data_IF_219813643123
#
_entry.id   IF_219813643123
#
_cell.length_a   1.000
_cell.length_b   1.000
_cell.length_c   1.000
_cell.angle_alpha   90.00
_cell.angle_beta   90.00
_cell.angle_gamma   90.00
#
_symmetry.space_group_name_H-M   'P 1'
#
loop_
_entity.id
_entity.type
_entity.pdbx_description
1 polymer ?
#
# COMPACT_ATOMS: atom_id res chain seq x y z
N UNK A 1 -11.33 -12.34 -5.35
CA UNK A 1 -11.08 -10.40 -5.30
C UNK A 1 -11.50 -10.16 -3.78
N UNK A 2 -10.54 -9.51 -3.49
CA UNK A 2 -10.59 -8.75 -1.93
C UNK A 2 -12.11 -8.28 -1.56
N UNK A 3 -12.72 -8.31 -0.72
CA UNK A 3 -13.76 -8.36 -0.01
C UNK A 3 -13.99 -6.97 0.55
N UNK A 4 -14.74 -6.07 0.34
CA UNK A 4 -15.02 -4.50 0.98
C UNK A 4 -14.31 -4.57 2.06
N UNK A 5 -15.20 -5.41 3.05
CA UNK A 5 -13.96 -5.38 4.38
C UNK A 5 -12.44 -5.71 4.37
N UNK A 6 -11.84 -6.32 3.88
CA UNK A 6 -10.41 -6.57 3.37
C UNK A 6 -9.76 -5.23 2.70
N UNK A 7 -10.76 -4.69 1.98
CA UNK A 7 -10.52 -3.21 1.26
C UNK A 7 -10.45 -2.27 2.46
N UNK A 8 -11.59 -2.35 2.95
CA UNK A 8 -11.41 -1.29 4.32
C UNK A 8 -10.39 -1.43 4.95
N UNK A 9 -9.97 -2.88 5.59
CA UNK A 9 -8.38 -2.68 6.12
C UNK A 9 -7.49 -2.67 5.21
N UNK A 10 -7.40 -2.72 4.54
CA UNK A 10 -6.24 -2.19 3.67
C UNK A 10 -5.96 -1.00 3.17
N UNK A 11 -7.03 -0.05 3.44
CA UNK A 11 -6.90 1.56 3.12
C UNK A 11 -6.28 2.02 4.39
N UNK A 12 -6.96 1.45 5.71
CA UNK A 12 -6.83 1.84 6.69
C UNK A 12 -5.14 1.65 7.15
N UNK A 13 -4.98 0.40 6.89
CA UNK A 13 -3.31 0.49 7.33
C UNK A 13 -2.47 0.78 6.44
N UNK A 14 -3.13 0.60 5.07
CA UNK A 14 -1.95 1.90 4.24
C UNK A 14 -1.12 2.91 4.34
N UNK A 15 -2.54 3.74 4.75
CA UNK A 15 -2.77 4.68 5.40
C UNK A 15 -1.42 5.21 6.68
N UNK A 16 -1.98 4.49 7.65
CA UNK A 16 -1.09 4.55 9.16
C UNK A 16 -0.19 4.25 8.28
N UNK A 17 0.77 3.71 7.79
CA UNK A 17 2.16 3.32 7.04
C UNK A 17 3.06 4.25 6.19
N UNK A 18 2.43 4.03 4.99
CA UNK A 18 2.35 5.15 4.20
C UNK A 18 2.50 6.51 4.27
N UNK A 19 1.26 6.94 5.08
CA UNK A 19 1.19 8.36 5.12
C UNK A 19 -0.13 8.62 4.30
N UNK A 20 -0.94 9.71 4.21
CA UNK A 20 -1.69 10.12 3.53
C UNK A 20 -2.02 11.39 3.78
N UNK A 21 -1.58 11.78 2.51
CA UNK A 21 -1.53 13.22 2.13
C UNK A 21 -2.60 13.80 1.07
N UNK A 22 -2.99 14.49 0.67
CA UNK A 22 -3.89 15.22 -0.08
C UNK A 22 -3.60 15.98 -0.96
N UNK A 23 -2.15 16.37 -0.84
CA UNK A 23 -1.37 17.09 -1.25
C UNK A 23 0.14 16.20 -2.02
N UNK A 24 1.06 17.03 -2.95
CA UNK A 24 1.90 16.33 -3.75
C UNK A 24 3.17 16.30 -2.58
N UNK A 25 4.32 15.35 -2.21
CA UNK A 25 5.11 15.56 -1.52
C UNK A 25 6.38 14.44 -2.21
N UNK A 26 7.71 14.16 -1.68
CA UNK A 26 8.57 13.54 -2.47
C UNK A 26 8.51 12.42 -1.02
N UNK A 27 8.54 11.13 -1.50
CA UNK A 27 8.58 9.65 -1.09
C UNK A 27 10.16 9.32 -0.47
N UNK A 28 10.53 8.47 0.28
CA UNK A 28 11.73 8.17 0.41
C UNK A 28 12.91 8.05 -0.55
N UNK A 29 12.28 8.40 -1.89
CA UNK A 29 13.55 7.63 -3.05
C UNK A 29 13.90 8.93 -3.74
N UNK A 30 12.34 10.04 -3.31
CA UNK A 30 12.59 11.43 -4.06
C UNK A 30 11.78 11.17 -5.29
N UNK A 31 10.73 10.72 -5.31
CA UNK A 31 9.60 11.01 -6.22
C UNK A 31 8.47 11.45 -5.78
N UNK A 32 7.83 12.25 -6.89
CA UNK A 32 6.36 12.76 -6.48
C UNK A 32 5.53 11.76 -6.37
N UNK A 33 4.58 11.85 -5.45
CA UNK A 33 4.18 11.03 -4.45
C UNK A 33 2.75 11.54 -4.43
N UNK A 34 1.22 11.14 -4.26
CA UNK A 34 0.02 11.83 -3.43
C UNK A 34 -0.67 10.63 -2.85
N UNK A 35 -1.69 11.04 -1.66
CA UNK A 35 -2.76 10.22 -0.96
C UNK A 35 -1.80 9.40 -0.60
N UNK A 36 -1.74 7.83 -0.69
CA UNK A 36 -1.08 6.75 0.07
C UNK A 36 -0.90 6.17 -1.07
N UNK A 37 0.64 6.43 -0.73
CA UNK A 37 1.85 6.28 -1.48
C UNK A 37 1.81 6.11 -2.92
N UNK A 38 0.82 7.05 -4.00
CA UNK A 38 0.68 6.91 -4.90
C UNK A 38 1.32 7.49 -5.85
N UNK A 39 2.62 6.78 -6.56
CA UNK A 39 3.35 7.40 -7.39
C UNK A 39 3.36 8.02 -8.47
N UNK A 40 3.43 9.58 -8.49
CA UNK A 40 3.34 10.22 -9.61
C UNK A 40 4.37 10.12 -11.00
N UNK A 41 4.66 9.48 -11.81
CA UNK A 41 5.80 8.72 -12.72
C UNK A 41 6.24 10.19 -13.61
N UNK A 42 4.95 11.27 -13.91
CA UNK A 42 5.72 12.57 -14.72
C UNK A 42 4.45 13.90 -14.38
N UNK A 43 4.48 14.49 -15.04
CA UNK A 43 3.98 15.94 -14.82
C UNK A 43 2.83 15.64 -15.78
N UNK A 44 2.85 14.50 -16.90
CA UNK A 44 1.39 14.30 -17.79
C UNK A 44 1.08 13.43 -16.56
N UNK A 45 0.75 12.61 -15.86
CA UNK A 45 0.48 11.49 -14.89
C UNK A 45 -0.06 12.75 -13.96
N UNK A 46 0.13 13.39 -13.19
CA UNK A 46 0.05 14.79 -12.10
C UNK A 46 -1.71 15.33 -12.83
N UNK A 47 -1.10 15.66 -14.45
CA UNK A 47 -2.29 16.59 -14.64
C UNK A 47 -3.62 15.94 -14.70
N UNK A 48 -3.58 14.34 -14.88
CA UNK A 48 -4.85 13.53 -15.32
C UNK A 48 -5.62 13.40 -13.84
N UNK A 49 -4.70 13.82 -12.67
CA UNK A 49 -5.85 13.56 -11.60
C UNK A 49 -6.33 15.07 -11.28
N UNK A 50 -7.61 14.44 -10.10
CA UNK A 50 -8.83 15.64 -10.44
C UNK A 50 -8.10 16.68 -9.04
N UNK A 51 -7.19 17.36 -9.18
CA UNK A 51 -6.59 18.23 -7.48
C UNK A 51 -7.49 19.39 -8.03
N UNK A 52 -7.81 20.11 -6.92
CA UNK A 52 -8.58 21.39 -6.33
C UNK A 52 -7.65 22.32 -5.62
N UNK A 53 -7.62 23.30 -5.87
CA UNK A 53 -7.13 24.62 -4.74
C UNK A 53 -7.31 24.64 -3.80
N UNK A 54 -6.44 24.75 -2.65
CA UNK A 54 -7.03 24.92 -1.63
C UNK A 54 -7.71 26.49 -0.88
N UNK A 55 -7.26 26.91 -1.97
CA UNK A 55 -8.15 28.59 -2.27
C UNK A 55 -8.94 28.50 -3.12
N UNK A 56 -10.70 28.16 -2.26
CA UNK A 56 -11.94 28.24 -2.81
C UNK A 56 -12.29 26.54 -3.34
N UNK A 57 -11.76 25.59 -3.66
CA UNK A 57 -12.12 24.75 -3.76
C UNK A 57 -12.28 24.25 -4.60
N UNK A 58 -11.76 25.12 -5.86
CA UNK A 58 -11.91 25.04 -7.56
C UNK A 58 -11.12 23.91 -8.24
N UNK A 59 -11.66 23.49 -9.63
CA UNK A 59 -10.77 22.40 -9.97
C UNK A 59 -9.37 23.30 -10.66
N UNK A 60 -8.08 22.40 -10.28
CA UNK A 60 -6.93 22.75 -10.70
C UNK A 60 -7.10 23.03 -11.82
N UNK A 61 -5.90 23.94 -12.54
CA UNK A 61 -5.76 23.90 -14.16
C UNK A 61 -4.34 23.47 -14.29
N UNK A 62 -4.23 22.76 -15.74
CA UNK A 62 -3.02 21.77 -15.90
C UNK A 62 -1.99 22.58 -15.75
N UNK A 63 -1.87 23.58 -15.81
CA UNK A 63 -0.78 24.60 -15.23
C UNK A 63 -0.42 25.02 -13.96
N UNK A 64 -1.25 24.48 -13.43
CA UNK A 64 -1.34 24.97 -11.74
C UNK A 64 -0.72 23.89 -11.35
N UNK A 65 -1.03 22.69 -11.66
CA UNK A 65 -1.01 21.00 -11.66
C UNK A 65 0.78 20.91 -12.14
N UNK A 66 0.79 21.25 -13.10
CA UNK A 66 2.72 21.41 -13.30
C UNK A 66 3.54 22.78 -12.76
N UNK A 67 3.09 23.29 -12.68
CA UNK A 67 3.68 24.41 -11.48
C UNK A 67 3.89 23.73 -10.28
N UNK A 68 3.18 23.11 -9.49
CA UNK A 68 3.10 22.60 -8.11
C UNK A 68 3.85 21.40 -8.26
N UNK A 69 3.84 20.63 -9.32
CA UNK A 69 4.96 19.36 -9.92
C UNK A 69 6.06 19.58 -9.81
N UNK A 70 6.85 20.34 -10.33
CA UNK A 70 8.10 21.20 -10.69
C UNK A 70 8.55 21.67 -8.92
N UNK A 71 7.91 22.59 -8.58
CA UNK A 71 8.11 23.03 -7.01
C UNK A 71 8.43 21.52 -6.31
N UNK A 72 7.15 20.75 -5.87
CA UNK A 72 7.75 19.70 -4.85
C UNK A 72 9.37 18.46 -5.58
N UNK A 73 8.88 18.53 -6.88
CA UNK A 73 10.27 17.89 -7.78
C UNK A 73 11.53 18.65 -7.02
N UNK A 74 11.88 19.69 -6.65
CA UNK A 74 13.09 20.68 -6.28
C UNK A 74 13.48 20.61 -4.53
N UNK A 75 12.13 19.94 -3.99
CA UNK A 75 12.17 20.29 -2.41
C UNK A 75 13.00 18.99 -1.37
N UNK A 76 13.89 19.28 -0.73
CA UNK A 76 14.75 18.00 -0.08
C UNK A 76 13.54 17.01 0.04
N UNK A 77 14.21 15.71 -0.24
CA UNK A 77 13.50 14.23 0.24
C UNK A 77 13.60 13.87 1.56
N UNK A 78 12.65 12.72 1.80
CA UNK A 78 13.49 12.45 3.24
C UNK A 78 12.34 13.22 4.49
N UNK A 79 11.65 14.13 3.55
CA UNK A 79 11.11 15.12 5.29
C UNK A 79 9.71 14.72 5.73
N UNK A 80 9.31 14.78 6.31
CA UNK A 80 7.42 14.28 6.87
C UNK A 80 6.78 15.16 6.01
N UNK A 81 5.60 14.96 5.70
CA UNK A 81 4.61 15.30 5.31
C UNK A 81 3.98 16.74 5.69
N UNK A 82 4.21 17.11 6.81
CA UNK A 82 4.12 18.37 7.49
C UNK A 82 4.77 19.45 6.18
N UNK A 83 6.08 18.91 5.99
CA UNK A 83 7.52 20.10 5.38
C UNK A 83 6.39 20.10 4.03
N UNK A 84 5.98 19.33 3.02
CA UNK A 84 5.36 19.91 1.96
C UNK A 84 4.01 20.35 1.80
N UNK A 85 3.73 20.44 2.62
CA UNK A 85 2.15 20.82 3.11
C UNK A 85 2.38 22.37 2.78
N UNK A 86 3.80 22.42 3.34
CA UNK A 86 3.92 24.44 3.51
C UNK A 86 4.32 24.71 1.92
N UNK A 87 4.68 23.85 0.85
CA UNK A 87 4.86 24.25 -0.60
C UNK A 87 3.72 24.19 -1.74
N UNK A 88 2.32 23.24 -0.81
CA UNK A 88 1.79 22.81 -2.16
C UNK A 88 0.31 23.71 -1.58
N UNK A 89 -0.24 24.00 -2.98
CA UNK A 89 -1.49 24.54 -3.20
C UNK A 89 -2.70 24.05 -3.97
N UNK A 90 -2.54 22.77 -4.05
CA UNK A 90 -3.66 22.11 -4.73
C UNK A 90 -3.67 20.46 -3.43
N UNK A 91 -4.16 20.24 -3.66
CA UNK A 91 -5.03 18.75 -3.16
C UNK A 91 -5.97 17.86 -3.79
N UNK A 92 -6.02 16.84 -3.08
CA UNK A 92 -6.89 15.58 -3.68
C UNK A 92 -8.56 15.19 -2.69
N UNK A 93 -9.49 15.26 -3.24
CA UNK A 93 -10.26 14.99 -2.46
C UNK A 93 -10.08 13.18 -1.89
N UNK A 94 -10.88 13.29 -0.73
CA UNK A 94 -10.45 12.09 0.04
C UNK A 94 -10.87 10.81 -0.94
N UNK A 95 -12.10 11.03 -1.92
CA UNK A 95 -12.57 10.13 -2.85
C UNK A 95 -12.02 9.74 -3.66
N UNK A 96 -11.19 10.98 -3.93
CA UNK A 96 -10.15 10.67 -5.26
C UNK A 96 -8.70 9.48 -5.00
N UNK A 97 -8.56 9.96 -3.25
CA UNK A 97 -7.54 9.30 -2.90
C UNK A 97 -7.89 7.59 -2.95
N UNK A 98 -8.94 7.26 -2.23
CA UNK A 98 -9.62 6.09 -2.38
C UNK A 98 -9.63 5.35 -3.70
N UNK A 99 -10.12 5.89 -4.68
CA UNK A 99 -10.03 5.36 -5.78
C UNK A 99 -8.85 5.23 -6.44
N UNK A 100 -7.53 5.77 -6.40
CA UNK A 100 -6.37 5.95 -6.07
C UNK A 100 -5.31 4.53 -5.78
N UNK A 101 -6.49 4.03 -4.26
CA UNK A 101 -5.47 3.40 -3.54
C UNK A 101 -6.09 1.71 -3.78
N UNK A 102 -8.07 2.10 -4.43
CA UNK A 102 -8.63 0.87 -4.61
C UNK A 102 -7.96 0.21 -6.16
N UNK A 103 -7.39 1.39 -7.19
CA UNK A 103 -6.63 1.09 -8.50
C UNK A 103 -5.63 0.27 -8.12
N UNK A 104 -4.79 0.46 -6.89
CA UNK A 104 -3.77 -0.32 -6.37
C UNK A 104 -3.94 -1.55 -6.03
N UNK A 105 -4.95 -1.73 -5.15
CA UNK A 105 -5.57 -3.36 -4.76
C UNK A 105 -5.55 -3.75 -5.61
N UNK A 106 -6.31 -3.38 -6.98
CA UNK A 106 -6.84 -3.99 -8.05
C UNK A 106 -5.74 -4.97 -8.74
N UNK A 107 -4.49 -3.41 -9.03
CA UNK A 107 -3.51 -3.86 -9.84
C UNK A 107 -2.40 -4.99 -9.06
N UNK A 108 -1.97 -4.78 -7.84
CA UNK A 108 -1.58 -5.62 -6.83
C UNK A 108 -2.40 -7.00 -6.45
N UNK A 109 -3.26 -7.11 -6.54
CA UNK A 109 -4.25 -8.16 -6.56
C UNK A 109 -3.72 -9.02 -7.55
N UNK A 110 -4.20 -8.50 -8.51
CA UNK A 110 -3.93 -9.34 -9.51
C UNK A 110 -2.95 -10.34 -10.01
N UNK A 111 -1.36 -9.24 -9.73
CA UNK A 111 0.00 -9.52 -9.64
C UNK A 111 0.22 -10.89 -8.50
N UNK A 112 -0.58 -10.62 -7.66
CA UNK A 112 -0.62 -11.58 -6.21
C UNK A 112 -1.57 -13.12 -7.00
N UNK A 113 -2.63 -12.76 -7.92
CA UNK A 113 -2.84 -14.26 -8.05
C UNK A 113 -2.15 -14.82 -9.04
N UNK A 114 -1.65 -13.66 -10.25
CA UNK A 114 -0.73 -14.54 -10.89
C UNK A 114 0.83 -15.23 -10.27
N UNK A 115 1.35 -14.71 -9.05
CA UNK A 115 2.25 -15.53 -8.13
C UNK A 115 1.86 -16.61 -7.48
N UNK A 116 0.96 -16.70 -7.18
CA UNK A 116 -0.04 -17.64 -5.91
C UNK A 116 -1.25 -18.37 -6.52
N UNK A 117 -1.52 -19.33 -7.06
CA UNK A 117 -2.68 -19.72 -7.67
C UNK A 117 -3.97 -19.87 -7.07
N UNK A 118 -3.56 -20.50 -5.86
CA UNK A 118 -4.35 -20.41 -4.74
C UNK A 118 -5.20 -19.40 -4.35
N UNK A 119 -4.38 -18.08 -4.47
CA UNK A 119 -4.78 -16.99 -3.72
C UNK A 119 -5.57 -16.27 -3.07
N UNK A 120 -6.95 -16.81 -3.86
CA UNK A 120 -8.91 -16.45 -3.42
C UNK A 120 -8.67 -17.26 -2.57
N UNK A 121 -8.25 -18.63 -2.06
CA UNK A 121 -8.71 -19.65 -1.04
C UNK A 121 -7.41 -19.56 0.38
N UNK A 122 -6.52 -18.31 0.36
CA UNK A 122 -5.70 -17.94 1.30
C UNK A 122 -6.36 -17.86 2.38
N UNK A 123 -6.23 -17.80 3.42
CA UNK A 123 -7.10 -16.98 4.84
C UNK A 123 -6.98 -15.62 4.56
N UNK A 124 -8.09 -14.79 5.26
CA UNK A 124 -7.90 -13.67 5.28
C UNK A 124 -6.84 -12.59 5.36
N UNK A 125 -5.89 -13.00 6.49
CA UNK A 125 -4.74 -12.74 6.75
C UNK A 125 -3.42 -13.02 6.54
N UNK A 126 -3.18 -14.18 5.42
CA UNK A 126 -2.46 -14.35 4.68
C UNK A 126 -2.44 -13.03 3.39
N UNK A 127 -3.85 -13.26 2.72
CA UNK A 127 -3.87 -12.14 1.55
C UNK A 127 -3.57 -10.94 1.79
N UNK A 128 -4.02 -10.27 3.27
CA UNK A 128 -3.41 -9.07 3.56
C UNK A 128 -2.72 -8.69 4.20
N UNK A 129 -1.16 -10.00 4.66
CA UNK A 129 0.10 -9.75 4.52
C UNK A 129 1.03 -9.47 3.36
N UNK A 130 0.42 -10.82 2.35
CA UNK A 130 0.71 -10.54 1.20
C UNK A 130 0.29 -9.13 -0.15
N UNK A 131 -0.21 -8.83 0.61
CA UNK A 131 -0.97 -6.96 -0.21
C UNK A 131 -0.03 -6.55 0.34
N UNK A 132 0.09 -6.38 1.69
CA UNK A 132 1.13 -4.71 2.55
C UNK A 132 2.53 -5.62 1.93
N UNK A 133 3.07 -6.41 1.63
CA UNK A 133 4.13 -7.13 1.32
C UNK A 133 4.49 -6.41 -0.05
N UNK A 134 3.47 -6.67 -1.08
CA UNK A 134 3.72 -6.51 -2.37
C UNK A 134 3.67 -4.84 -2.57
N UNK A 135 2.74 -3.98 -1.87
CA UNK A 135 2.56 -2.85 -1.67
C UNK A 135 3.77 -2.29 -1.59
N UNK A 136 4.48 -2.69 -0.18
CA UNK A 136 6.05 -1.46 0.02
C UNK A 136 7.06 -2.10 -0.80
N UNK A 137 6.76 -3.25 -1.54
CA UNK A 137 8.34 -3.81 -2.48
C UNK A 137 8.43 -3.59 -3.40
N UNK A 138 6.86 -3.22 -4.34
CA UNK A 138 6.25 -3.65 -5.32
C UNK A 138 6.62 -4.41 -6.31
N UNK A 139 7.45 -5.83 -5.76
CA UNK A 139 7.77 -7.20 -6.03
C UNK A 139 8.29 -7.73 -5.28
N UNK A 140 7.67 -8.87 -5.63
CA UNK A 140 8.17 -10.56 -4.38
C UNK A 140 8.96 -11.49 -4.60
N UNK A 141 9.15 -10.94 -6.36
CA UNK A 141 10.29 -12.24 -7.18
C UNK A 141 11.72 -12.25 -6.44
N UNK A 142 12.17 -11.71 -5.50
CA UNK A 142 13.24 -11.62 -4.49
C UNK A 142 13.20 -12.29 -3.20
N UNK A 143 11.81 -12.81 -2.58
CA UNK A 143 11.66 -12.83 -1.53
C UNK A 143 11.49 -14.58 -1.42
N UNK A 144 12.37 -15.16 -1.76
CA UNK A 144 12.71 -16.74 -2.29
C UNK A 144 11.90 -17.60 -0.84
N UNK A 145 12.44 -17.58 0.03
CA UNK A 145 12.30 -18.41 1.66
C UNK A 145 11.08 -17.79 2.00
N UNK A 146 10.03 -16.78 1.60
CA UNK A 146 9.01 -16.62 2.20
C UNK A 146 8.01 -16.62 1.05
N UNK A 147 8.47 -16.57 -0.71
CA UNK A 147 7.62 -17.30 -1.09
C UNK A 147 7.35 -18.94 -1.00
N UNK A 148 8.15 -19.88 -0.85
CA UNK A 148 8.16 -21.44 -0.75
C UNK A 148 7.72 -21.73 0.64
N UNK A 149 7.62 -20.26 1.47
CA UNK A 149 6.54 -20.71 2.97
C UNK A 149 5.18 -20.53 2.45
N UNK A 150 4.78 -19.24 1.87
CA UNK A 150 3.97 -19.28 1.11
C UNK A 150 3.03 -20.72 0.35
N UNK A 151 3.83 -20.91 -0.17
CA UNK A 151 3.17 -22.01 -1.42
C UNK A 151 2.94 -22.89 -0.70
N UNK A 152 4.33 -23.59 0.02
CA UNK A 152 3.61 -24.36 1.40
C UNK A 152 2.67 -24.76 2.22
N UNK A 153 1.94 -23.51 2.56
CA UNK A 153 1.18 -23.76 3.80
C UNK A 153 1.30 -23.00 4.76
N UNK A 154 3.11 -22.95 4.81
CA UNK A 154 4.02 -23.25 5.96
C UNK A 154 3.38 -21.45 6.63
N UNK A 155 2.79 -20.71 7.19
CA UNK A 155 2.39 -19.51 7.38
C UNK A 155 3.74 -19.10 8.60
N UNK A 156 4.08 -20.50 9.59
CA UNK A 156 4.90 -19.79 10.52
C UNK A 156 6.18 -19.60 9.95
N UNK A 157 6.92 -20.27 9.01
CA UNK A 157 7.82 -19.59 8.32
C UNK A 157 7.75 -18.79 7.75
N UNK A 158 6.42 -18.30 6.67
CA UNK A 158 6.25 -17.17 6.20
C UNK A 158 6.67 -16.03 7.33
N UNK A 159 5.77 -15.77 8.40
CA UNK A 159 6.04 -14.67 9.06
C UNK A 159 7.79 -14.83 9.87
N UNK A 160 8.38 -15.64 10.00
CA UNK A 160 10.03 -15.83 10.46
C UNK A 160 10.96 -14.82 9.20
N UNK A 161 10.28 -15.34 8.04
CA UNK A 161 11.20 -14.36 6.94
C UNK A 161 10.37 -13.28 6.18
N UNK A 162 9.52 -13.06 7.14
CA UNK A 162 8.55 -11.31 6.10
C UNK A 162 9.34 -9.99 6.84
N UNK A 163 10.27 -9.79 7.60
CA UNK A 163 10.90 -9.13 8.17
C UNK A 163 11.26 -8.35 7.01
N UNK A 164 11.14 -6.63 6.55
CA UNK A 164 11.70 -5.77 5.74
C UNK A 164 12.40 -4.99 6.58
N UNK A 165 14.04 -4.81 5.34
CA UNK A 165 14.78 -3.56 6.18
C UNK A 165 14.47 -1.94 6.45
N UNK A 166 14.26 -1.12 6.63
CA UNK A 166 14.27 0.41 6.27
C UNK A 166 12.53 1.06 5.94
N UNK A 167 11.88 -0.31 7.22
CA UNK A 167 10.31 0.44 7.23
C UNK A 167 10.18 0.56 9.15
N UNK A 168 9.33 1.01 9.18
CA UNK A 168 8.87 0.78 10.75
C UNK A 168 8.58 -0.86 11.37
N UNK A 169 9.15 -0.52 12.97
CA UNK A 169 8.85 -1.97 13.24
C UNK A 169 7.42 -2.30 13.41
N UNK A 170 6.89 -1.19 13.46
CA UNK A 170 5.23 -1.58 13.89
C UNK A 170 4.68 -2.45 12.48
N UNK A 171 5.03 -2.08 11.24
CA UNK A 171 4.75 -2.49 9.85
C UNK A 171 5.23 -3.90 9.98
N UNK A 172 6.45 -3.93 10.18
CA UNK A 172 6.67 -5.58 10.06
C UNK A 172 6.54 -6.53 11.48
N UNK A 173 5.75 -5.90 12.64
CA UNK A 173 4.99 -6.68 13.52
C UNK A 173 3.66 -6.79 12.77
N UNK A 174 3.28 -6.07 12.13
CA UNK A 174 1.68 -6.27 11.88
C UNK A 174 1.17 -7.17 10.78
N UNK A 175 2.00 -7.72 9.88
CA UNK A 175 2.57 -8.74 8.64
C UNK A 175 2.83 -10.31 9.43
N UNK A 176 3.73 -10.04 10.40
CA UNK A 176 4.05 -11.10 11.27
C UNK A 176 2.88 -11.67 11.17
N UNK A 177 1.89 -10.93 12.91
CA UNK A 177 0.87 -11.12 13.53
C UNK A 177 -0.27 -11.42 12.57
N UNK A 178 -0.46 -10.92 11.52
CA UNK A 178 -1.34 -11.69 10.06
C UNK A 178 -0.92 -12.97 9.92
N UNK A 179 0.00 -13.30 9.90
CA UNK A 179 0.70 -14.47 9.32
C UNK A 179 0.71 -15.87 10.48
N UNK A 180 0.53 -15.26 11.85
CA UNK A 180 0.80 -16.21 12.97
C UNK A 180 -0.73 -16.36 13.49
N UNK A 181 -1.81 -15.26 12.87
CA UNK A 181 -2.79 -15.71 13.33
C UNK A 181 -3.64 -16.46 12.46
N UNK A 182 -3.10 -16.59 11.06
CA UNK A 182 -3.28 -17.27 10.19
C UNK A 182 -3.04 -18.95 10.37
N UNK A 183 -1.58 -18.85 10.68
CA UNK A 183 -1.29 -20.54 11.52
C UNK A 183 -1.78 -20.81 12.79
N UNK A 184 -2.44 -20.19 13.39
CA UNK A 184 -3.09 -20.53 14.70
C UNK A 184 -4.23 -21.05 14.25
N UNK A 185 -5.23 -20.38 13.46
CA UNK A 185 -6.48 -20.50 13.09
C UNK A 185 -6.54 -21.98 12.42
N UNK A 186 -5.33 -22.26 11.68
CA UNK A 186 -5.33 -23.82 10.43
C UNK A 186 -5.07 -24.54 11.91
N UNK A 187 -4.46 -24.59 12.65
CA UNK A 187 -4.06 -25.40 13.76
C UNK A 187 -5.46 -25.87 14.25
N UNK A 188 -6.17 -24.75 14.90
CA UNK A 188 -7.37 -24.68 15.60
C UNK A 188 -8.80 -25.94 14.34
N UNK A 189 -8.49 -25.68 13.40
CA UNK A 189 -9.64 -25.86 12.56
C UNK A 189 -9.21 -27.93 11.96
N UNK A 190 -7.82 -27.95 11.99
CA UNK A 190 -6.92 -29.35 11.96
C UNK A 190 -7.53 -29.85 13.18
N UNK A 191 -7.85 -29.52 14.05
CA UNK A 191 -7.39 -30.17 15.67
C UNK A 191 -9.19 -30.49 15.63
N UNK A 192 -10.61 -29.75 15.07
CA UNK A 192 -11.30 -29.72 15.05
C UNK A 192 -12.25 -30.56 14.34
N UNK A 193 -11.18 -30.68 12.91
CA UNK A 193 -12.41 -31.68 12.15
C UNK A 193 -11.43 -33.19 12.75
N UNK A 194 -10.53 -33.51 13.43
CA UNK A 194 -10.19 -34.56 14.01
C UNK A 194 -10.67 -35.85 15.58
N UNK A 195 -11.76 -35.06 15.76
CA UNK A 195 -12.58 -35.43 16.90
C UNK A 195 -14.22 -35.54 16.06
N UNK A 196 -14.45 -35.96 14.88
CA UNK A 196 -15.52 -36.19 14.61
C UNK A 196 -15.57 -37.64 13.67
#
# INVERSE_FOLDING_TARGET
MFTEQEKMKLRKKLAEFEGNAPYMYLDSKGNVTVGVGHLISSQKEAQKLDFFTNEGNNRATEKQIKEEYEIVKKLSKSRGLFYYRKYTKLHLKGSSIDTLTNNHIIKFEKKLKEAYPEFDYYPTEVRLALFDMIFNLGSLNKWNTFNSAIKAKDWKKAADDCRRKNIQSERNEYVKELLLTADTNNKIKENSGKTK
#
